data_IF_953152309710
#
_entry.id   IF_953152309710
#
_cell.length_a   1.000
_cell.length_b   1.000
_cell.length_c   1.000
_cell.angle_alpha   90.00
_cell.angle_beta   90.00
_cell.angle_gamma   90.00
#
_symmetry.space_group_name_H-M   'P 1'
#
loop_
_entity.id
_entity.type
_entity.pdbx_description
1 polymer ?
#
# COMPACT_ATOMS: atom_id res chain seq x y z
N UNK A 1 5.36 -16.61 -16.80
CA UNK A 1 4.39 -17.35 -15.91
C UNK A 1 5.11 -17.32 -14.53
N UNK A 2 6.31 -18.26 -14.55
CA UNK A 2 6.36 -17.95 -12.70
C UNK A 2 6.48 -16.62 -12.19
N UNK A 3 7.48 -16.05 -12.75
CA UNK A 3 7.76 -14.65 -12.10
C UNK A 3 6.29 -13.76 -12.10
N UNK A 4 4.85 -14.00 -12.71
CA UNK A 4 3.99 -13.31 -12.94
C UNK A 4 3.07 -13.62 -11.79
N UNK A 5 3.01 -14.88 -11.91
CA UNK A 5 2.00 -15.77 -10.88
C UNK A 5 2.66 -14.95 -9.39
N UNK A 6 3.80 -14.93 -9.36
CA UNK A 6 4.82 -14.25 -8.25
C UNK A 6 4.29 -12.99 -7.76
N UNK A 7 3.72 -12.10 -8.91
CA UNK A 7 2.86 -10.51 -8.98
C UNK A 7 1.60 -10.42 -8.45
N UNK A 8 1.00 -11.54 -9.28
CA UNK A 8 -0.35 -11.86 -8.78
C UNK A 8 -0.58 -11.93 -7.42
N UNK A 9 0.26 -13.39 -6.81
CA UNK A 9 0.34 -13.51 -5.21
C UNK A 9 0.70 -12.32 -4.38
N UNK A 10 1.67 -11.26 -4.67
CA UNK A 10 1.97 -10.26 -4.08
C UNK A 10 1.13 -9.25 -4.11
N UNK A 11 0.38 -9.14 -5.28
CA UNK A 11 -1.43 -8.21 -5.05
C UNK A 11 -2.46 -9.12 -5.20
N UNK A 12 -2.95 -10.12 -4.28
CA UNK A 12 -3.66 -10.76 -3.23
C UNK A 12 -3.83 -10.73 -2.04
N UNK A 13 -2.51 -10.83 -1.74
CA UNK A 13 -1.62 -10.83 0.06
C UNK A 13 -2.04 -9.28 0.37
N UNK A 14 -1.18 -7.89 -0.62
CA UNK A 14 -1.67 -6.71 -0.58
C UNK A 14 -3.30 -6.20 -0.22
N UNK A 15 -4.22 -6.60 -1.22
CA UNK A 15 -5.37 -6.35 -1.12
C UNK A 15 -6.45 -7.16 -0.03
N UNK A 16 -6.14 -8.77 0.30
CA UNK A 16 -6.22 -8.89 2.03
C UNK A 16 -6.13 -8.36 2.85
N UNK A 17 -4.17 -7.78 3.19
CA UNK A 17 -4.24 -6.31 4.36
C UNK A 17 -5.29 -5.18 3.64
N UNK A 18 -4.92 -4.91 2.78
CA UNK A 18 -6.15 -3.37 2.14
C UNK A 18 -7.50 -3.45 2.50
N UNK A 19 -8.20 -4.70 2.70
CA UNK A 19 -9.57 -5.14 3.06
C UNK A 19 -9.26 -5.54 4.41
N UNK A 20 -8.80 -5.75 5.15
CA UNK A 20 -8.83 -5.96 7.03
C UNK A 20 -8.95 -5.03 7.31
N UNK A 21 -9.95 -4.86 8.23
CA UNK A 21 -10.48 -4.14 8.86
C UNK A 21 -9.71 -3.59 10.18
N UNK A 22 -9.34 -5.04 11.06
CA UNK A 22 -8.43 -4.74 11.84
C UNK A 22 -7.09 -3.89 11.78
N UNK A 23 -6.15 -4.17 10.17
CA UNK A 23 -5.21 -3.41 9.82
C UNK A 23 -4.99 -2.22 9.64
N UNK A 24 -6.40 -1.98 8.66
CA UNK A 24 -6.67 -0.44 8.62
C UNK A 24 -6.96 0.22 9.66
N UNK A 25 -7.97 -0.18 10.87
CA UNK A 25 -7.83 0.27 12.34
C UNK A 25 -6.56 0.96 12.68
N UNK A 26 -5.72 -0.32 12.96
CA UNK A 26 -4.68 0.23 13.55
C UNK A 26 -3.50 0.83 12.89
N UNK A 27 -2.97 0.95 11.54
CA UNK A 27 -2.35 1.91 10.79
C UNK A 27 -2.91 2.67 10.65
N UNK A 28 -4.19 3.30 10.65
CA UNK A 28 -4.79 4.92 10.88
C UNK A 28 -4.59 5.49 12.06
N UNK A 29 -4.68 4.52 13.67
CA UNK A 29 -4.21 4.82 14.91
C UNK A 29 -2.59 5.25 14.46
N UNK A 30 -2.11 4.23 13.85
CA UNK A 30 -0.54 4.47 14.18
C UNK A 30 0.03 6.44 13.18
N UNK A 31 -0.75 6.28 12.35
CA UNK A 31 -0.76 7.91 11.58
C UNK A 31 -1.85 8.95 12.47
N UNK A 32 -2.77 8.64 13.15
CA UNK A 32 -3.28 9.94 13.96
C UNK A 32 -1.74 9.99 15.36
N UNK A 33 -1.24 9.11 15.69
CA UNK A 33 -0.54 8.88 16.89
C UNK A 33 0.83 10.03 16.14
N UNK A 34 1.57 9.87 15.35
CA UNK A 34 2.27 10.22 14.43
C UNK A 34 2.54 11.87 14.10
N UNK A 35 0.74 12.35 13.66
CA UNK A 35 0.80 13.43 13.27
C UNK A 35 0.22 14.71 14.62
N UNK A 36 -0.74 13.72 16.04
CA UNK A 36 -0.56 14.17 17.59
C UNK A 36 1.37 14.60 17.71
N UNK A 37 1.86 13.30 17.49
CA UNK A 37 3.43 13.98 17.83
C UNK A 37 3.94 15.09 17.19
N UNK A 38 4.25 14.97 15.89
CA UNK A 38 4.50 16.16 15.24
C UNK A 38 3.87 17.16 15.17
N UNK A 39 2.42 17.47 15.52
CA UNK A 39 1.93 18.95 15.93
C UNK A 39 2.37 19.59 17.48
N UNK A 40 2.36 18.64 18.23
CA UNK A 40 3.24 18.97 19.46
C UNK A 40 4.55 19.15 19.75
N UNK A 41 5.27 19.24 18.95
CA UNK A 41 6.72 19.26 18.92
C UNK A 41 7.41 20.87 19.12
N UNK A 42 7.95 21.13 20.16
CA UNK A 42 8.47 22.29 20.40
C UNK A 42 9.10 23.19 18.96
N UNK A 43 9.78 24.59 18.67
CA UNK A 43 10.36 25.07 17.55
C UNK A 43 12.00 24.45 17.76
N UNK A 44 11.71 24.21 19.20
CA UNK A 44 13.30 23.70 19.86
C UNK A 44 13.46 22.64 19.45
N UNK A 45 12.83 21.81 19.23
CA UNK A 45 12.55 20.00 19.07
C UNK A 45 13.17 19.32 17.46
N UNK A 46 13.59 19.80 16.60
CA UNK A 46 13.72 19.67 15.42
C UNK A 46 13.86 18.50 14.89
N UNK A 47 14.70 17.55 16.13
CA UNK A 47 14.83 16.08 15.63
C UNK A 47 13.75 15.18 15.88
N UNK A 48 13.29 15.96 17.32
CA UNK A 48 11.88 15.16 17.22
C UNK A 48 10.67 15.43 15.99
N UNK A 49 11.23 16.64 15.73
CA UNK A 49 9.60 16.84 14.79
C UNK A 49 10.07 16.26 13.38
N UNK A 50 11.27 16.01 12.94
CA UNK A 50 11.76 15.29 11.42
C UNK A 50 11.52 13.59 11.85
N UNK A 51 11.98 13.16 13.01
CA UNK A 51 11.43 11.82 13.44
C UNK A 51 9.85 11.26 13.15
N UNK A 52 9.31 12.34 13.70
CA UNK A 52 7.74 12.05 13.45
C UNK A 52 7.40 12.22 12.36
N UNK A 53 7.94 13.17 11.25
CA UNK A 53 7.53 13.16 10.00
C UNK A 53 8.04 11.66 9.14
N UNK A 54 9.34 11.49 9.53
CA UNK A 54 9.87 10.09 8.91
C UNK A 54 8.84 8.93 9.29
N UNK A 55 8.32 8.99 10.27
CA UNK A 55 7.26 7.94 10.86
C UNK A 55 6.04 8.13 10.11
N UNK A 56 5.43 9.03 9.85
CA UNK A 56 4.47 9.11 9.20
C UNK A 56 4.64 8.62 7.86
N UNK A 57 5.48 9.55 7.13
CA UNK A 57 5.89 9.06 5.56
C UNK A 57 6.37 7.46 5.38
N UNK A 58 6.88 6.84 6.68
CA UNK A 58 6.93 5.29 6.28
C UNK A 58 5.41 4.88 6.18
N UNK A 59 4.74 5.11 7.05
CA UNK A 59 3.42 4.61 7.51
C UNK A 59 2.51 4.76 6.08
N UNK A 60 2.71 5.78 5.48
CA UNK A 60 2.32 6.24 3.58
C UNK A 60 2.43 5.60 3.03
N UNK A 61 3.98 5.20 2.84
CA UNK A 61 4.58 4.29 2.09
C UNK A 61 4.26 3.05 2.01
N UNK A 62 4.10 2.59 3.12
CA UNK A 62 3.81 0.86 3.16
C UNK A 62 2.42 0.67 2.64
N UNK A 63 1.44 1.85 3.11
CA UNK A 63 0.23 2.11 2.15
C UNK A 63 0.38 1.79 0.94
N UNK A 64 1.06 2.98 0.19
CA UNK A 64 1.12 2.97 -1.11
C UNK A 64 1.65 1.91 -1.90
N UNK A 65 2.74 1.16 -1.30
CA UNK A 65 3.50 -0.23 -1.59
C UNK A 65 2.72 -1.28 -2.05
N UNK A 66 1.38 -1.24 -0.95
CA UNK A 66 0.57 -2.21 -1.01
C UNK A 66 -0.98 -2.28 -2.05
N UNK A 67 -1.61 -0.79 -2.38
CA UNK A 67 -1.53 -0.10 -3.52
C UNK A 67 -1.39 -1.25 -4.83
N UNK A 68 0.21 -0.53 -4.55
CA UNK A 68 0.73 -0.44 -6.23
C UNK A 68 1.06 -1.57 -6.42
N UNK A 69 0.91 -2.96 -5.60
CA UNK A 69 1.00 -4.43 -5.70
C UNK A 69 -0.64 -5.20 -6.48
N UNK A 70 -1.61 -4.42 -5.24
CA UNK A 70 -2.80 -4.53 -6.17
C UNK A 70 -3.28 -4.08 -7.57
N UNK A 71 -2.39 -2.59 -7.90
CA UNK A 71 -2.58 -1.96 -9.30
C UNK A 71 -1.82 -3.08 -10.05
N UNK A 72 0.09 -3.58 -10.21
CA UNK A 72 0.35 -4.35 -10.73
C UNK A 72 -0.74 -5.78 -10.86
N UNK A 73 -1.33 -6.59 -10.30
CA UNK A 73 -1.69 -7.50 -10.43
C UNK A 73 -3.24 -7.12 -11.43
N UNK A 74 -3.70 -6.11 -11.28
CA UNK A 74 -4.51 -6.21 -11.54
C UNK A 74 -5.16 -5.41 -13.61
N UNK A 75 -3.38 -4.95 -13.52
CA UNK A 75 -3.19 -5.04 -14.93
C UNK A 75 -2.64 -6.15 -15.75
N UNK A 76 -1.90 -6.79 -14.97
CA UNK A 76 -1.81 -8.18 -15.43
C UNK A 76 -3.16 -8.86 -15.74
N UNK A 77 -4.40 -8.65 -14.84
CA UNK A 77 -5.61 -9.76 -15.15
C UNK A 77 -6.17 -9.15 -16.35
N UNK A 78 -6.25 -7.75 -16.49
CA UNK A 78 -6.33 -7.47 -17.30
C UNK A 78 -6.00 -7.59 -18.64
N UNK A 79 -4.65 -7.78 -18.54
CA UNK A 79 -4.07 -8.03 -20.42
C UNK A 79 -4.35 -9.86 -20.39
N UNK A 80 -4.55 -10.23 -19.46
CA UNK A 80 -5.01 -11.89 -19.63
C UNK A 80 -6.11 -12.03 -20.25
N UNK A 81 -7.38 -11.23 -19.98
CA UNK A 81 -8.67 -11.08 -20.14
C UNK A 81 -9.14 -10.45 -21.37
N UNK A 82 -8.23 -10.02 -22.13
CA UNK A 82 -7.96 -8.88 -23.50
C UNK A 82 -7.00 -10.15 -24.32
N UNK A 83 -6.33 -10.74 -24.27
CA UNK A 83 -5.93 -11.66 -25.04
C UNK A 83 -7.27 -13.42 -25.22
N UNK A 84 -7.62 -13.54 -24.06
CA UNK A 84 -8.74 -14.28 -24.23
C UNK A 84 -9.99 -14.15 -25.01
N UNK A 85 -10.14 -13.09 -25.01
CA UNK A 85 -11.26 -12.81 -25.97
C UNK A 85 -10.77 -12.22 -27.20
N UNK A 86 -9.67 -11.87 -27.81
CA UNK A 86 -9.43 -11.58 -29.34
C UNK A 86 -9.12 -13.37 -30.05
N UNK A 87 -9.09 -14.18 -28.96
CA UNK A 87 -8.56 -15.23 -29.62
C UNK A 87 -9.97 -16.38 -30.11
N UNK A 88 -11.10 -15.40 -29.61
CA UNK A 88 -12.57 -16.22 -29.56
C UNK A 88 -13.05 -15.65 -31.02
N UNK A 89 -12.79 -14.87 -31.88
CA UNK A 89 -13.10 -13.93 -32.84
C UNK A 89 -12.61 -14.82 -33.99
N UNK A 90 -12.22 -15.91 -34.11
CA UNK A 90 -12.34 -16.80 -35.60
C UNK A 90 -12.98 -17.53 -35.99
#
# INVERSE_FOLDING_TARGET
MEKESDLILLGDEAEELLQNNTFNKIVNQLVEETFQRFVNTKPEEPDQREQSYYHYRALVGIVHTLQQRVAVRDGIMNERGNEANDNSGE
#
